data_IF_954290813344
#
_entry.id   IF_954290813344
#
_cell.length_a   1.000
_cell.length_b   1.000
_cell.length_c   1.000
_cell.angle_alpha   90.00
_cell.angle_beta   90.00
_cell.angle_gamma   90.00
#
_symmetry.space_group_name_H-M   'P 1'
#
loop_
_entity.id
_entity.type
_entity.pdbx_description
1 polymer ?
#
# COMPACT_ATOMS: atom_id res chain seq x y z
N UNK A 1 10.47 -10.97 11.24
CA UNK A 1 11.27 -10.31 10.61
C UNK A 1 10.60 -9.20 10.34
N UNK A 2 10.70 -8.07 11.10
CA UNK A 2 9.45 -6.80 10.84
C UNK A 2 9.85 -6.30 9.58
N UNK A 3 8.93 -6.16 8.65
CA UNK A 3 8.85 -5.80 7.08
C UNK A 3 7.84 -4.91 7.09
N UNK A 4 7.96 -4.01 5.77
CA UNK A 4 6.87 -3.38 4.66
C UNK A 4 6.32 -4.84 3.75
N UNK A 5 4.87 -5.04 3.93
CA UNK A 5 4.13 -5.94 3.03
C UNK A 5 3.72 -5.28 1.73
N UNK A 6 4.17 -5.36 0.30
CA UNK A 6 3.94 -5.00 -0.63
C UNK A 6 3.54 -6.11 -1.58
N UNK A 7 2.66 -5.93 -2.15
CA UNK A 7 1.48 -6.74 -3.63
C UNK A 7 2.10 -6.64 -4.56
N UNK A 8 2.42 -7.89 -5.68
CA UNK A 8 2.86 -7.88 -6.99
C UNK A 8 1.76 -7.53 -7.78
N UNK A 9 1.27 -6.42 -8.38
CA UNK A 9 0.34 -6.07 -8.73
C UNK A 9 0.05 -7.11 -10.47
N UNK A 10 -0.93 -7.85 -10.80
CA UNK A 10 -1.36 -8.56 -11.59
C UNK A 10 -1.65 -7.76 -13.07
N UNK A 11 -1.93 -6.12 -13.10
CA UNK A 11 -2.57 -5.17 -14.16
C UNK A 11 -1.82 -4.12 -14.12
N UNK A 12 -1.73 -3.56 -15.19
CA UNK A 12 -1.21 -2.68 -14.90
C UNK A 12 -1.45 -1.19 -14.44
N UNK A 13 -0.52 0.30 -14.01
CA UNK A 13 0.80 -0.41 -14.08
C UNK A 13 1.88 -1.10 -13.15
N UNK A 14 2.61 -1.93 -13.86
CA UNK A 14 3.38 -3.12 -13.63
C UNK A 14 4.07 -3.08 -11.92
N UNK A 15 4.55 -3.58 -11.48
CA UNK A 15 5.59 -3.60 -10.17
C UNK A 15 4.55 -4.10 -8.63
N UNK A 16 5.79 -3.67 -8.07
CA UNK A 16 5.20 -4.20 -6.16
C UNK A 16 4.21 -2.54 -6.00
N UNK A 17 3.35 -2.84 -5.44
CA UNK A 17 2.64 -1.79 -4.37
C UNK A 17 2.61 -1.53 -3.53
N UNK A 18 2.18 -0.75 -2.32
CA UNK A 18 1.75 -1.06 -1.12
C UNK A 18 -0.02 -1.47 -1.75
N UNK A 19 -0.41 -2.26 -0.35
CA UNK A 19 -1.57 -2.67 -0.37
C UNK A 19 -2.28 -1.28 -0.41
N UNK A 20 -3.96 -1.35 -0.91
CA UNK A 20 -4.85 -0.40 -0.73
C UNK A 20 -5.51 -0.05 -2.04
N UNK A 21 -7.27 0.34 -2.47
CA UNK A 21 -7.73 0.46 -3.52
C UNK A 21 -8.37 1.54 -3.13
N UNK A 22 -9.44 1.69 -3.95
CA UNK A 22 -10.01 2.81 -3.87
C UNK A 22 -11.59 3.01 -2.63
N UNK A 23 -11.87 3.97 -1.99
CA UNK A 23 -12.74 4.26 -0.96
C UNK A 23 -14.24 4.12 -1.74
N UNK A 24 -14.69 3.41 -1.05
CA UNK A 24 -16.45 2.79 -2.19
C UNK A 24 -17.34 4.32 -1.09
N UNK A 25 -18.63 4.57 -1.60
CA UNK A 25 -19.20 5.31 -1.23
C UNK A 25 -20.02 5.61 -0.32
N UNK A 26 -20.13 5.98 0.61
CA UNK A 26 -20.22 6.09 2.19
C UNK A 26 -19.54 5.55 3.00
N UNK A 27 -18.51 4.99 2.55
CA UNK A 27 -17.29 4.76 3.28
C UNK A 27 -15.99 5.64 4.25
N UNK A 28 -15.10 5.54 5.17
CA UNK A 28 -14.23 6.49 5.63
C UNK A 28 -12.95 5.46 4.90
N UNK A 29 -11.95 6.96 4.95
CA UNK A 29 -10.51 6.27 4.63
C UNK A 29 -10.08 5.36 5.39
N UNK A 30 -10.23 5.48 6.91
CA UNK A 30 -10.02 4.30 7.82
C UNK A 30 -10.55 2.84 7.29
N UNK A 31 -11.57 2.73 7.35
CA UNK A 31 -12.34 1.94 6.41
C UNK A 31 -12.14 1.00 5.32
N UNK A 32 -11.87 1.86 4.41
CA UNK A 32 -11.34 1.50 3.21
C UNK A 32 -10.11 0.82 3.27
N UNK A 33 -9.10 1.42 3.51
CA UNK A 33 -7.61 0.80 4.18
C UNK A 33 -7.33 -0.22 4.93
N UNK A 34 -8.67 -0.61 6.25
CA UNK A 34 -8.41 -2.29 6.70
C UNK A 34 -9.32 -3.12 5.71
N UNK A 35 -10.10 -2.62 4.71
CA UNK A 35 -10.63 -3.59 4.01
C UNK A 35 -9.90 -3.88 2.96
N UNK A 36 -9.57 -3.00 2.23
CA UNK A 36 -8.40 -3.22 0.97
C UNK A 36 -7.01 -3.85 1.65
N UNK A 37 -6.40 -3.64 2.98
CA UNK A 37 -5.40 -4.50 3.12
C UNK A 37 -6.19 -5.78 3.10
N UNK A 38 -7.22 -6.06 3.73
CA UNK A 38 -7.78 -7.80 4.25
C UNK A 38 -7.84 -8.47 3.14
N UNK A 39 -8.24 -7.57 1.88
CA UNK A 39 -8.55 -8.50 0.54
C UNK A 39 -7.16 -8.31 -0.37
N UNK A 40 -6.33 -7.44 -0.49
CA UNK A 40 -5.21 -8.13 -0.99
C UNK A 40 -4.24 -8.86 0.10
N UNK A 41 -4.08 -8.70 1.16
CA UNK A 41 -2.83 -9.17 1.89
C UNK A 41 -3.32 -10.77 2.80
N UNK A 42 -4.66 -10.44 3.24
CA UNK A 42 -5.00 -11.74 3.71
C UNK A 42 -5.43 -11.29 5.33
N UNK A 43 -4.54 -10.29 5.81
CA UNK A 43 -4.24 -10.20 7.59
C UNK A 43 -5.23 -8.74 7.41
N UNK A 44 -5.79 -9.02 9.14
CA UNK A 44 -6.34 -8.05 10.11
C UNK A 44 -5.53 -7.17 10.50
N UNK A 45 -5.44 -5.78 9.76
CA UNK A 45 -4.35 -4.32 10.04
C UNK A 45 -4.81 -3.99 11.23
N UNK A 46 -4.21 -3.03 12.45
CA UNK A 46 -4.32 -1.93 13.58
C UNK A 46 -4.13 -0.74 12.42
N UNK A 47 -5.00 -0.25 12.31
CA UNK A 47 -4.34 1.24 11.95
C UNK A 47 -4.04 1.97 13.47
N UNK A 48 -2.49 2.70 13.10
CA UNK A 48 -1.69 3.30 14.14
C UNK A 48 -1.68 4.75 14.09
N UNK A 49 -1.56 5.10 13.17
CA UNK A 49 -2.09 6.38 12.21
C UNK A 49 -2.17 6.88 10.79
N UNK A 50 -3.18 7.81 10.51
CA UNK A 50 -2.78 8.42 9.47
C UNK A 50 -1.39 8.81 8.92
N UNK A 51 -0.61 8.93 7.88
CA UNK A 51 0.65 8.87 7.27
C UNK A 51 0.73 10.41 6.94
N UNK A 52 0.30 10.05 5.21
CA UNK A 52 0.18 11.20 4.58
C UNK A 52 -1.12 11.04 3.30
N UNK A 53 -1.27 12.25 2.87
CA UNK A 53 -2.09 12.70 1.54
C UNK A 53 -1.21 13.21 0.24
N UNK A 54 -1.15 11.76 -0.58
CA UNK A 54 0.11 12.22 -1.84
C UNK A 54 -1.40 12.64 -2.65
N UNK A 55 -1.50 13.96 -3.63
CA UNK A 55 -2.58 14.34 -4.44
C UNK A 55 -1.41 15.00 -5.94
N UNK A 56 0.05 14.64 -6.08
CA UNK A 56 0.57 14.82 -7.65
C UNK A 56 -0.53 13.97 -8.50
N UNK A 57 -0.67 15.18 -9.89
CA UNK A 57 -1.59 14.91 -10.30
C UNK A 57 -1.58 13.89 -11.30
N UNK A 58 0.13 13.56 -11.64
CA UNK A 58 0.88 12.15 -12.72
C UNK A 58 1.07 11.39 -11.53
N UNK A 59 0.64 11.25 -10.49
CA UNK A 59 0.97 9.81 -9.43
C UNK A 59 0.64 8.82 -9.81
N UNK A 60 -1.07 8.79 -10.69
CA UNK A 60 -1.36 7.40 -10.98
C UNK A 60 -1.03 7.51 -12.60
N UNK A 61 -1.16 7.11 -13.34
CA UNK A 61 -1.09 7.36 -14.89
C UNK A 61 -2.59 7.11 -15.54
N UNK A 62 -3.85 6.50 -14.67
CA UNK A 62 -4.71 6.10 -15.18
C UNK A 62 -5.87 7.49 -15.10
N UNK A 63 -5.80 7.95 -14.12
CA UNK A 63 -6.34 9.29 -13.45
C UNK A 63 -5.68 10.16 -12.39
N UNK A 64 -6.42 11.23 -12.56
CA UNK A 64 -5.98 12.04 -11.18
C UNK A 64 -6.65 11.41 -9.74
N UNK A 65 -5.71 10.73 -8.95
CA UNK A 65 -6.24 10.54 -8.23
C UNK A 65 -5.23 10.68 -6.60
N UNK A 66 -6.34 10.98 -5.39
CA UNK A 66 -5.48 11.24 -4.30
C UNK A 66 -5.26 9.69 -3.25
N UNK A 67 -3.99 9.70 -2.79
CA UNK A 67 -4.19 8.58 -1.68
C UNK A 67 -3.83 9.19 -0.54
N UNK A 68 -4.50 8.57 0.33
CA UNK A 68 -4.25 8.56 2.06
C UNK A 68 -3.42 7.52 2.71
N UNK A 69 -2.20 7.63 2.78
CA UNK A 69 -1.47 6.40 3.24
C UNK A 69 -1.98 6.03 4.89
N UNK A 70 -1.73 4.99 5.76
CA UNK A 70 -1.84 4.54 6.78
C UNK A 70 -0.39 3.90 7.36
N UNK A 71 -0.24 4.34 8.27
CA UNK A 71 0.77 3.23 9.29
C UNK A 71 0.21 2.01 10.14
N UNK A 72 -0.12 1.09 9.59
CA UNK A 72 -0.62 -0.41 10.47
C UNK A 72 0.51 -1.66 10.59
N UNK A 73 -0.51 -2.23 11.58
CA UNK A 73 0.77 -3.07 12.43
C UNK A 73 -0.36 -4.43 11.91
N UNK A 74 -0.05 -6.02 11.81
CA UNK A 74 -0.66 -6.88 11.69
C UNK A 74 0.40 -8.01 11.88
N UNK A 75 -0.14 -9.11 12.36
CA UNK A 75 0.33 -10.05 12.68
C UNK A 75 0.07 -11.11 11.98
N UNK A 76 1.05 -12.60 11.41
CA UNK A 76 0.29 -13.51 10.64
C UNK A 76 1.33 -13.49 8.96
N UNK A 77 0.66 -14.74 8.10
CA UNK A 77 1.29 -14.49 7.30
C UNK A 77 0.29 -14.28 6.13
N UNK A 78 0.70 -13.41 5.09
CA UNK A 78 0.53 -12.72 3.52
C UNK A 78 -0.26 -14.20 3.00
N UNK A 79 -1.54 -13.84 2.43
CA UNK A 79 -2.18 -14.57 1.68
C UNK A 79 -2.78 -13.44 0.17
N UNK A 80 -2.16 -13.68 -0.68
CA UNK A 80 -2.46 -13.22 -1.87
C UNK A 80 -3.75 -12.63 -2.48
N UNK A 81 -4.78 -11.39 -2.56
CA UNK A 81 -5.69 -11.60 -2.65
C UNK A 81 -6.16 -11.32 -4.20
N UNK A 82 -7.39 -11.31 -4.60
CA UNK A 82 -7.96 -10.82 -5.95
C UNK A 82 -6.97 -10.13 -7.26
N UNK A 83 -6.67 -9.14 -6.76
CA UNK A 83 -5.83 -8.01 -7.21
C UNK A 83 -4.22 -8.15 -7.55
N UNK A 84 -3.74 -9.28 -6.55
CA UNK A 84 -2.55 -9.67 -5.79
C UNK A 84 -2.04 -10.80 -6.74
N UNK A 85 -1.09 -10.37 -7.59
CA UNK A 85 -0.32 -12.46 -7.79
C UNK A 85 0.45 -12.78 -6.90
N UNK A 86 1.02 -11.55 -5.82
CA UNK A 86 2.39 -12.34 -4.37
C UNK A 86 1.84 -10.90 -3.74
N UNK A 87 2.42 -11.74 -2.37
CA UNK A 87 2.44 -10.85 -1.29
C UNK A 87 3.89 -10.94 -1.02
N UNK A 88 4.72 -9.43 -0.76
CA UNK A 88 5.83 -9.81 0.20
C UNK A 88 6.29 -9.30 1.59
N UNK A 89 7.07 -9.74 1.90
CA UNK A 89 7.84 -8.48 3.25
C UNK A 89 9.05 -7.94 2.94
N UNK A 90 9.44 -6.38 2.77
CA UNK A 90 10.22 -6.21 2.57
C UNK A 90 11.17 -5.34 3.52
N UNK A 91 12.32 -4.71 3.55
CA UNK A 91 12.81 -3.72 4.64
C UNK A 91 13.73 -2.95 3.52
N UNK A 92 13.90 -1.69 4.17
CA UNK A 92 14.29 -0.55 3.36
C UNK A 92 15.68 -0.76 2.43
N UNK A 93 16.76 -2.05 2.94
CA UNK A 93 18.47 -1.86 1.87
C UNK A 93 17.77 -3.19 1.26
N UNK A 94 15.97 -3.96 0.95
CA UNK A 94 15.84 -4.99 0.22
C UNK A 94 14.44 -4.96 -0.27
N UNK A 95 14.25 -3.53 -1.00
CA UNK A 95 12.69 -3.22 -1.73
C UNK A 95 13.27 -3.54 -3.38
N UNK A 96 11.93 -3.90 -3.69
CA UNK A 96 11.96 -4.84 -5.11
C UNK A 96 12.43 -3.48 -6.03
N UNK A 97 13.16 -4.15 -7.15
CA UNK A 97 13.64 -2.96 -8.40
C UNK A 97 12.69 -1.94 -9.01
N UNK A 98 11.70 -3.20 -9.13
CA UNK A 98 10.01 -2.39 -9.94
C UNK A 98 9.17 -1.92 -8.74
N UNK A 99 8.87 -0.73 -8.49
CA UNK A 99 7.40 -0.19 -7.46
C UNK A 99 6.99 0.64 -8.63
N UNK A 100 5.41 0.83 -8.20
CA UNK A 100 4.43 1.53 -8.77
C UNK A 100 4.12 2.04 -8.27
N UNK A 101 3.47 2.88 -9.51
CA UNK A 101 2.97 4.55 -9.26
C UNK A 101 4.25 5.31 -8.30
N UNK A 102 3.57 6.50 -7.35
CA UNK A 102 4.62 7.16 -6.44
C UNK A 102 5.31 6.34 -5.10
N UNK A 103 4.66 5.08 -5.02
CA UNK A 103 4.59 4.16 -3.76
C UNK A 103 6.18 4.31 -3.52
N UNK A 104 7.47 4.45 -4.38
CA UNK A 104 8.79 4.74 -4.09
C UNK A 104 8.99 5.76 -3.39
N UNK A 105 8.28 6.79 -3.49
CA UNK A 105 8.73 8.05 -2.69
C UNK A 105 8.05 7.63 -1.57
N UNK A 106 7.00 7.03 -0.94
CA UNK A 106 5.90 7.08 -0.01
C UNK A 106 6.72 5.95 0.80
N UNK A 107 7.77 5.18 0.28
CA UNK A 107 8.41 4.13 1.14
C UNK A 107 9.93 5.22 1.32
N UNK A 108 10.29 5.82 0.76
CA UNK A 108 11.32 6.79 1.36
C UNK A 108 10.78 7.72 2.42
N UNK A 109 9.76 8.17 2.32
CA UNK A 109 9.03 8.89 3.18
C UNK A 109 9.42 8.56 5.02
N UNK A 110 9.01 7.27 4.16
CA UNK A 110 8.35 6.45 6.02
C UNK A 110 9.62 6.11 6.29
N UNK A 111 10.40 5.46 5.75
CA UNK A 111 11.43 5.33 6.23
C UNK A 111 12.53 6.00 6.73
N UNK A 112 12.45 7.29 5.81
CA UNK A 112 13.49 8.55 6.24
C UNK A 112 12.80 9.19 7.78
N UNK A 113 11.70 9.08 8.00
CA UNK A 113 10.74 9.95 8.84
C UNK A 113 10.43 11.07 8.55
N UNK A 114 9.89 11.54 7.38
CA UNK A 114 9.68 12.41 6.82
C UNK A 114 7.86 12.50 7.40
N UNK A 115 7.26 12.46 8.57
CA UNK A 115 6.10 12.91 8.48
C UNK A 115 5.36 14.36 8.61
#
# INVERSE_FOLDING_TARGET
MDGIILIKRKNPPEGWALPGGFVDYGETLETAAVREAKEETGLDVKLIRQFHTYSDPARDPRQHTISTVFIAEADGETTAGDDASETGTFVSDRLPDTIAFDHKQILEDYFTGRY
#
